data_IF_932450901780
#
_entry.id   IF_932450901780
#
_cell.length_a   1.000
_cell.length_b   1.000
_cell.length_c   1.000
_cell.angle_alpha   90.00
_cell.angle_beta   90.00
_cell.angle_gamma   90.00
#
_symmetry.space_group_name_H-M   'P 1'
#
loop_
_entity.id
_entity.type
_entity.pdbx_description
1 polymer ?
#
# COMPACT_ATOMS: atom_id res chain seq x y z
N UNK A 1 7.62 -18.41 60.79
CA UNK A 1 5.88 -18.74 60.41
C UNK A 1 4.69 -17.51 59.22
N UNK A 2 4.93 -16.11 59.45
CA UNK A 2 4.13 -15.93 58.08
C UNK A 2 5.09 -16.10 56.86
N UNK A 3 6.22 -15.49 57.15
CA UNK A 3 7.29 -15.59 55.92
C UNK A 3 7.16 -17.08 55.37
N UNK A 4 7.34 -18.13 55.89
CA UNK A 4 7.85 -19.61 55.82
C UNK A 4 5.95 -19.77 55.23
N UNK A 5 5.09 -20.13 55.64
CA UNK A 5 3.41 -20.21 54.97
C UNK A 5 3.55 -19.27 53.84
N UNK A 6 4.20 -17.95 53.40
CA UNK A 6 4.01 -17.64 52.34
C UNK A 6 5.03 -18.07 51.05
N UNK A 7 6.09 -18.25 51.94
CA UNK A 7 6.74 -19.46 50.91
C UNK A 7 6.06 -20.62 50.54
N UNK A 8 5.93 -21.19 51.23
CA UNK A 8 4.84 -22.57 50.68
C UNK A 8 4.28 -22.25 50.30
N UNK A 9 2.98 -21.40 50.17
CA UNK A 9 2.28 -21.18 48.89
C UNK A 9 2.68 -21.20 47.94
N UNK A 10 3.98 -20.20 47.50
CA UNK A 10 4.55 -19.97 46.09
C UNK A 10 5.22 -21.19 45.75
N UNK A 11 5.87 -22.25 46.88
CA UNK A 11 5.77 -23.38 46.22
C UNK A 11 5.13 -24.55 46.12
N UNK A 12 3.71 -24.34 46.63
CA UNK A 12 2.47 -24.87 45.95
C UNK A 12 2.16 -24.71 44.73
N UNK A 13 1.98 -23.05 44.58
CA UNK A 13 1.32 -22.97 43.21
C UNK A 13 2.54 -22.85 42.31
N UNK A 14 3.62 -23.12 42.66
CA UNK A 14 4.40 -23.75 41.89
C UNK A 14 4.76 -24.83 41.36
N UNK A 15 4.13 -26.04 41.69
CA UNK A 15 4.32 -27.32 42.10
C UNK A 15 2.94 -27.35 41.03
N UNK A 16 1.65 -26.60 41.75
CA UNK A 16 0.38 -26.87 40.86
C UNK A 16 0.95 -26.39 39.23
N UNK A 17 1.25 -25.51 39.16
CA UNK A 17 1.78 -24.77 37.60
C UNK A 17 2.49 -26.17 36.73
N UNK A 18 3.55 -26.56 37.62
CA UNK A 18 4.23 -27.42 36.91
C UNK A 18 3.40 -28.51 36.88
N UNK A 19 2.86 -29.53 37.37
CA UNK A 19 1.56 -30.35 37.64
C UNK A 19 1.04 -30.17 36.52
N UNK A 20 0.33 -28.72 36.05
CA UNK A 20 -0.54 -28.81 35.17
C UNK A 20 -0.09 -29.17 33.49
N UNK A 21 1.21 -27.91 33.58
CA UNK A 21 1.85 -28.10 32.12
C UNK A 21 2.19 -29.64 32.10
N UNK A 22 2.79 -30.47 32.59
CA UNK A 22 2.92 -31.92 32.65
C UNK A 22 1.84 -32.68 32.10
N UNK A 23 0.39 -32.39 32.53
CA UNK A 23 -1.03 -32.94 32.15
C UNK A 23 -1.09 -32.63 30.76
N UNK A 24 -1.02 -31.52 30.49
CA UNK A 24 -1.04 -30.63 28.97
C UNK A 24 -0.24 -31.09 28.40
N UNK A 25 0.98 -31.32 28.61
CA UNK A 25 2.37 -32.04 27.82
C UNK A 25 1.72 -33.32 27.22
N UNK A 26 1.28 -34.16 28.57
CA UNK A 26 0.69 -35.40 28.34
C UNK A 26 -0.24 -35.80 27.21
N UNK A 27 -1.73 -34.76 27.18
CA UNK A 27 -2.35 -34.64 27.25
C UNK A 27 -2.09 -34.20 25.17
N UNK A 28 -1.28 -33.56 25.17
CA UNK A 28 -0.88 -32.97 23.82
C UNK A 28 -0.32 -34.31 23.05
N UNK A 29 0.78 -34.85 23.92
CA UNK A 29 1.21 -36.33 23.05
C UNK A 29 0.35 -36.95 23.34
N UNK A 30 -0.60 -37.54 23.88
CA UNK A 30 -1.60 -38.83 23.79
C UNK A 30 -2.71 -38.39 22.54
N UNK A 31 -2.67 -36.82 22.19
CA UNK A 31 -3.95 -36.82 20.87
C UNK A 31 -2.83 -36.88 19.94
N UNK A 32 -1.56 -36.63 19.87
CA UNK A 32 -0.79 -36.79 18.73
C UNK A 32 -0.17 -38.33 18.54
N UNK A 33 0.03 -38.95 19.29
CA UNK A 33 0.15 -40.94 19.40
C UNK A 33 -1.39 -41.32 18.54
N UNK A 34 -2.13 -40.68 19.08
CA UNK A 34 -4.02 -41.32 18.72
C UNK A 34 -4.39 -40.68 17.35
N UNK A 35 -3.39 -39.56 17.09
CA UNK A 35 -3.46 -39.20 15.50
C UNK A 35 -2.67 -40.49 14.40
N UNK A 36 -1.26 -40.58 15.41
CA UNK A 36 -0.59 -41.23 14.39
C UNK A 36 -1.04 -42.77 14.63
N UNK A 37 -1.61 -43.08 15.19
CA UNK A 37 -2.30 -44.73 15.38
C UNK A 37 -3.32 -44.36 14.12
N UNK A 38 -4.44 -43.61 14.05
CA UNK A 38 -5.41 -43.55 13.48
C UNK A 38 -4.71 -43.88 11.51
N UNK A 39 -3.70 -42.61 12.10
CA UNK A 39 -3.26 -42.60 10.21
C UNK A 39 -2.51 -44.17 9.98
N UNK A 40 -1.92 -44.55 10.80
CA UNK A 40 -1.05 -46.14 10.51
C UNK A 40 -1.83 -47.23 10.27
N UNK A 41 -2.97 -47.20 11.15
CA UNK A 41 -3.85 -48.23 11.31
C UNK A 41 -5.22 -48.09 9.61
N UNK A 42 -4.95 -46.85 9.48
CA UNK A 42 -5.72 -46.76 7.62
C UNK A 42 -4.94 -46.69 6.80
N UNK A 43 -3.87 -46.77 6.57
CA UNK A 43 -2.52 -47.04 6.07
C UNK A 43 -2.57 -48.89 5.85
N UNK A 44 -2.58 -49.61 6.86
CA UNK A 44 -2.74 -50.59 7.20
C UNK A 44 -4.30 -51.00 6.34
N UNK A 45 -5.25 -50.40 6.47
CA UNK A 45 -6.36 -51.46 5.93
C UNK A 45 -6.40 -51.05 4.41
N UNK A 46 -5.42 -50.10 3.86
CA UNK A 46 -5.35 -49.52 2.27
C UNK A 46 -4.22 -50.73 1.90
N UNK A 47 -3.02 -50.91 2.51
CA UNK A 47 -2.15 -51.64 2.12
C UNK A 47 -2.61 -53.51 2.14
N UNK A 48 -3.65 -53.83 3.06
CA UNK A 48 -4.51 -55.32 3.13
C UNK A 48 -5.57 -55.24 1.92
N UNK A 49 -5.95 -54.13 1.54
CA UNK A 49 -6.88 -53.73 0.87
C UNK A 49 -6.23 -53.89 -0.77
N UNK A 50 -4.92 -53.47 -0.92
CA UNK A 50 -4.21 -53.56 -2.48
C UNK A 50 -3.52 -54.62 -2.12
N UNK A 51 -2.87 -55.51 -1.17
CA UNK A 51 -2.68 -56.94 -1.44
C UNK A 51 -3.99 -57.86 -1.70
N UNK A 52 -4.90 -57.69 -1.30
CA UNK A 52 -6.50 -58.46 -1.94
C UNK A 52 -6.30 -58.17 -3.25
N UNK A 53 -6.95 -56.71 -3.91
CA UNK A 53 -6.68 -56.63 -5.40
C UNK A 53 -5.63 -57.40 -6.09
N UNK A 54 -4.86 -57.46 -5.48
CA UNK A 54 -3.27 -57.97 -6.40
C UNK A 54 -3.14 -59.76 -6.14
N UNK A 55 -3.50 -60.16 -5.09
CA UNK A 55 -4.01 -61.95 -4.91
C UNK A 55 -4.95 -62.41 -6.05
N UNK A 56 -6.51 -61.12 -6.31
CA UNK A 56 -7.38 -61.39 -7.11
C UNK A 56 -6.89 -60.94 -8.51
N UNK A 57 -6.76 -60.49 -8.56
CA UNK A 57 -5.69 -59.98 -10.34
C UNK A 57 -4.53 -61.55 -10.68
N UNK A 58 -3.94 -61.92 -9.73
CA UNK A 58 -3.06 -63.15 -10.09
C UNK A 58 -3.62 -64.17 -10.01
N UNK A 59 -4.66 -64.73 -9.61
CA UNK A 59 -5.93 -65.60 -10.05
C UNK A 59 -6.19 -65.83 -10.88
N UNK A 60 -7.03 -64.25 -11.40
CA UNK A 60 -7.61 -64.28 -12.70
C UNK A 60 -6.14 -64.26 -13.35
N UNK A 61 -5.06 -63.73 -13.82
CA UNK A 61 -4.00 -63.94 -14.37
C UNK A 61 -4.00 -65.42 -14.86
N UNK A 62 -4.01 -66.25 -13.51
CA UNK A 62 -4.03 -67.72 -12.97
C UNK A 62 -4.41 -68.39 -14.26
N UNK A 63 -5.77 -68.17 -14.14
CA UNK A 63 -6.89 -68.64 -15.07
C UNK A 63 -6.28 -68.59 -16.17
N UNK A 64 -6.34 -67.45 -17.13
CA UNK A 64 -6.63 -67.01 -17.69
C UNK A 64 -5.22 -67.81 -18.79
N UNK A 65 -4.01 -67.59 -18.19
CA UNK A 65 -2.93 -68.49 -18.20
C UNK A 65 -3.67 -70.23 -18.40
N UNK A 66 -4.25 -70.74 -17.59
CA UNK A 66 -4.67 -72.29 -17.65
C UNK A 66 -5.64 -72.21 -19.13
N UNK A 67 -6.51 -71.21 -18.91
CA UNK A 67 -7.05 -71.29 -20.16
C UNK A 67 -6.62 -70.68 -21.47
N UNK A 68 -5.65 -70.54 -21.98
CA UNK A 68 -4.71 -69.99 -22.96
C UNK A 68 -3.69 -71.27 -23.36
N UNK A 69 -3.18 -72.14 -22.28
CA UNK A 69 -2.64 -73.35 -22.25
C UNK A 69 -3.80 -74.54 -22.43
N UNK A 70 -5.03 -74.48 -22.39
CA UNK A 70 -6.13 -75.38 -22.43
C UNK A 70 -6.66 -75.18 -24.65
N UNK A 71 -6.68 -73.98 -24.74
CA UNK A 71 -6.60 -73.25 -25.96
C UNK A 71 -5.44 -73.99 -27.45
N UNK A 72 -4.51 -73.60 -26.78
CA UNK A 72 -2.92 -73.77 -27.75
C UNK A 72 -3.15 -75.29 -27.46
N UNK A 73 -3.16 -75.84 -26.73
CA UNK A 73 -3.49 -77.73 -26.90
C UNK A 73 -4.42 -78.05 -27.68
N UNK A 74 -5.87 -77.33 -27.87
CA UNK A 74 -6.76 -77.88 -28.63
C UNK A 74 -6.24 -77.31 -30.15
N UNK A 75 -5.53 -75.93 -30.61
CA UNK A 75 -5.20 -75.79 -31.87
C UNK A 75 -4.26 -76.26 -31.65
N UNK A 76 -2.91 -77.37 -31.37
CA UNK A 76 -2.43 -77.71 -31.43
C UNK A 76 -2.72 -78.95 -32.42
N UNK A 77 -3.78 -79.84 -31.62
CA UNK A 77 -4.22 -81.05 -31.59
C UNK A 77 -5.00 -81.29 -32.96
N UNK A 78 -5.92 -79.84 -33.25
CA UNK A 78 -6.54 -79.86 -34.54
C UNK A 78 -5.92 -79.36 -35.75
N UNK A 79 -4.03 -78.56 -35.74
CA UNK A 79 -3.14 -78.32 -36.32
C UNK A 79 -2.84 -80.47 -37.27
N UNK A 80 -2.55 -81.14 -35.56
CA UNK A 80 -2.62 -82.53 -36.14
C UNK A 80 -3.14 -83.12 -36.91
N UNK A 81 -4.40 -82.62 -36.82
CA UNK A 81 -5.56 -83.50 -37.36
C UNK A 81 -5.69 -82.80 -38.71
N UNK A 82 -5.17 -81.67 -39.38
CA UNK A 82 -5.58 -81.23 -40.59
C UNK A 82 -4.36 -81.19 -41.44
N UNK A 83 -3.07 -81.79 -40.85
CA UNK A 83 -2.28 -82.23 -42.27
C UNK A 83 -2.49 -83.49 -43.44
N UNK A 84 -3.47 -83.39 -43.27
CA UNK A 84 -3.73 -84.44 -44.18
C UNK A 84 -4.68 -83.55 -45.55
N UNK A 85 -4.54 -82.31 -45.28
CA UNK A 85 -5.22 -81.21 -46.84
C UNK A 85 -3.99 -80.33 -46.93
N UNK A 86 -2.77 -80.12 -46.82
CA UNK A 86 -1.93 -79.16 -46.89
C UNK A 86 -1.36 -79.21 -48.32
N UNK A 87 -1.45 -79.63 -49.43
CA UNK A 87 -0.84 -79.90 -50.54
C UNK A 87 -1.30 -79.54 -51.76
N UNK A 88 -2.27 -78.47 -51.51
CA UNK A 88 -2.78 -77.70 -52.79
C UNK A 88 -3.01 -76.28 -52.32
N UNK A 89 -2.89 -75.36 -51.13
CA UNK A 89 -2.65 -74.24 -50.86
C UNK A 89 -1.35 -73.33 -51.11
N UNK A 90 -0.10 -74.42 -50.85
CA UNK A 90 1.15 -73.29 -50.82
C UNK A 90 1.34 -72.60 -51.94
N UNK A 91 1.01 -72.35 -53.26
CA UNK A 91 1.42 -70.87 -53.58
C UNK A 91 0.28 -70.15 -53.26
N UNK A 92 -1.22 -70.39 -52.80
CA UNK A 92 -1.72 -69.28 -52.20
C UNK A 92 -1.67 -68.63 -50.95
N UNK A 93 -0.95 -69.78 -50.33
CA UNK A 93 -0.68 -69.50 -48.73
C UNK A 93 0.64 -68.73 -48.51
N UNK A 94 1.68 -68.93 -49.65
CA UNK A 94 3.10 -67.93 -49.83
C UNK A 94 2.81 -66.54 -49.99
N UNK A 95 1.93 -66.25 -51.26
CA UNK A 95 2.01 -64.89 -51.30
C UNK A 95 1.11 -64.19 -50.32
N UNK A 96 -0.04 -64.56 -49.38
CA UNK A 96 -0.68 -63.99 -48.30
C UNK A 96 0.10 -63.66 -47.42
N UNK A 97 1.54 -64.64 -46.97
CA UNK A 97 2.76 -64.81 -46.39
C UNK A 97 3.54 -63.54 -46.63
N UNK A 98 4.05 -63.29 -48.27
CA UNK A 98 4.55 -61.95 -48.68
C UNK A 98 4.36 -60.94 -47.78
N UNK A 99 2.66 -60.65 -48.66
CA UNK A 99 2.07 -59.81 -48.18
C UNK A 99 1.59 -59.12 -46.78
N UNK A 100 1.75 -60.25 -45.67
CA UNK A 100 1.66 -60.12 -44.21
C UNK A 100 2.85 -59.74 -44.06
N UNK A 101 4.19 -60.26 -44.27
CA UNK A 101 5.06 -59.64 -44.11
C UNK A 101 5.84 -58.56 -44.21
N UNK A 102 5.73 -58.22 -45.89
CA UNK A 102 5.76 -56.57 -45.88
C UNK A 102 5.16 -55.40 -44.88
N UNK A 103 3.64 -56.01 -44.06
CA UNK A 103 2.70 -55.13 -43.38
C UNK A 103 3.61 -55.56 -42.27
N UNK A 104 3.67 -56.33 -41.92
CA UNK A 104 4.46 -56.69 -40.35
C UNK A 104 6.18 -55.70 -40.86
N UNK A 105 6.43 -55.86 -41.90
CA UNK A 105 7.69 -54.78 -41.77
C UNK A 105 7.62 -53.01 -41.92
N UNK A 106 6.22 -52.89 -42.53
CA UNK A 106 6.01 -51.66 -42.16
C UNK A 106 5.41 -51.09 -40.95
N UNK A 107 4.72 -51.67 -39.83
CA UNK A 107 4.53 -52.25 -38.91
C UNK A 107 5.79 -51.86 -38.10
N UNK A 108 6.72 -52.47 -38.40
CA UNK A 108 7.83 -52.47 -38.10
C UNK A 108 8.66 -50.88 -37.36
N UNK A 109 8.98 -50.55 -38.98
CA UNK A 109 9.77 -48.98 -39.63
C UNK A 109 9.00 -48.09 -38.54
N UNK A 110 6.74 -48.17 -38.87
CA UNK A 110 6.41 -47.12 -38.23
C UNK A 110 6.42 -47.19 -36.63
N UNK A 111 6.75 -48.64 -36.53
CA UNK A 111 6.75 -48.60 -34.29
C UNK A 111 8.40 -47.94 -33.98
N UNK A 112 9.25 -48.37 -34.79
CA UNK A 112 10.61 -47.85 -34.80
C UNK A 112 10.52 -46.27 -34.96
N UNK A 113 9.52 -45.06 -35.38
CA UNK A 113 9.41 -43.91 -35.98
C UNK A 113 8.99 -43.59 -34.42
N UNK A 114 7.89 -44.62 -34.30
CA UNK A 114 6.96 -43.66 -33.12
C UNK A 114 7.69 -43.99 -31.71
N UNK A 115 8.95 -45.15 -31.57
CA UNK A 115 9.70 -45.28 -30.36
C UNK A 115 10.89 -43.87 -30.54
N UNK A 116 11.76 -43.33 -31.71
CA UNK A 116 12.30 -42.86 -31.71
C UNK A 116 12.30 -41.15 -31.07
N UNK A 117 10.70 -41.09 -31.61
CA UNK A 117 9.66 -39.48 -31.54
C UNK A 117 9.82 -39.90 -30.05
N UNK A 118 9.04 -40.99 -29.34
CA UNK A 118 8.72 -40.58 -28.10
C UNK A 118 10.63 -40.79 -27.35
N UNK A 119 11.49 -40.95 -27.87
CA UNK A 119 12.81 -40.93 -27.18
C UNK A 119 12.86 -39.59 -27.39
N UNK A 120 12.71 -38.63 -28.60
CA UNK A 120 12.80 -37.29 -29.03
C UNK A 120 12.01 -36.52 -27.91
N UNK A 121 10.65 -36.85 -27.39
CA UNK A 121 9.82 -36.03 -26.67
C UNK A 121 10.68 -36.61 -24.66
N UNK A 122 10.98 -37.44 -24.72
CA UNK A 122 11.39 -38.07 -23.22
C UNK A 122 12.96 -36.80 -23.43
N UNK A 123 13.68 -37.10 -23.82
CA UNK A 123 14.78 -35.91 -24.06
C UNK A 123 14.57 -34.39 -23.92
N UNK A 124 13.56 -33.88 -24.65
CA UNK A 124 13.15 -32.43 -24.64
C UNK A 124 12.06 -32.53 -23.24
N UNK A 125 11.43 -33.74 -22.62
CA UNK A 125 10.69 -33.08 -21.31
C UNK A 125 12.19 -32.86 -20.59
N UNK A 126 13.17 -33.28 -20.47
CA UNK A 126 14.13 -33.43 -19.53
C UNK A 126 14.67 -32.06 -19.38
N UNK A 127 14.68 -31.52 -20.81
CA UNK A 127 15.56 -30.15 -20.89
C UNK A 127 14.99 -29.07 -19.88
N UNK A 128 13.75 -29.46 -20.44
CA UNK A 128 12.14 -28.46 -20.46
C UNK A 128 12.20 -28.36 -18.50
N UNK A 129 12.41 -29.45 -17.89
CA UNK A 129 12.29 -29.84 -16.71
C UNK A 129 13.35 -29.31 -15.93
N UNK A 130 14.83 -29.09 -16.54
CA UNK A 130 15.90 -28.49 -16.19
C UNK A 130 15.81 -27.25 -16.07
N UNK A 131 15.26 -26.45 -17.46
CA UNK A 131 15.10 -25.26 -17.02
C UNK A 131 13.65 -24.63 -16.13
N UNK A 132 12.45 -25.17 -15.98
CA UNK A 132 11.81 -25.45 -14.85
C UNK A 132 12.56 -25.37 -13.45
N UNK A 133 13.38 -26.01 -13.44
CA UNK A 133 14.34 -26.06 -12.15
C UNK A 133 15.03 -25.47 -11.96
N UNK A 134 15.62 -24.35 -13.02
CA UNK A 134 16.58 -23.17 -13.28
C UNK A 134 16.21 -22.14 -12.88
N UNK A 135 14.77 -21.70 -13.37
CA UNK A 135 13.64 -21.09 -13.46
C UNK A 135 13.18 -20.70 -11.92
N UNK A 136 13.15 -21.44 -10.96
CA UNK A 136 12.31 -21.88 -9.74
C UNK A 136 13.38 -21.25 -8.90
N UNK A 137 14.81 -21.68 -8.76
CA UNK A 137 15.93 -21.39 -8.28
C UNK A 137 16.15 -20.58 -8.38
N UNK A 138 15.64 -19.63 -9.63
CA UNK A 138 16.33 -18.18 -10.04
C UNK A 138 15.13 -16.83 -9.09
N UNK A 139 13.91 -17.55 -9.22
CA UNK A 139 12.40 -16.88 -8.74
C UNK A 139 12.37 -17.19 -6.83
N UNK A 140 13.54 -18.34 -6.44
CA UNK A 140 13.15 -18.64 -5.21
C UNK A 140 14.14 -17.37 -4.63
N UNK A 141 15.48 -17.09 -5.51
CA UNK A 141 16.50 -16.62 -5.37
C UNK A 141 15.92 -14.52 -4.88
N UNK A 142 15.36 -14.62 -6.01
CA UNK A 142 14.41 -13.07 -6.02
C UNK A 142 13.94 -12.81 -5.48
N UNK A 143 12.55 -13.96 -4.60
CA UNK A 143 11.72 -13.86 -3.96
C UNK A 143 12.61 -13.67 -2.42
N UNK A 144 13.66 -14.43 -2.12
CA UNK A 144 14.90 -14.12 -0.39
C UNK A 144 14.84 -12.68 -0.95
N UNK A 145 15.78 -12.38 -1.66
CA UNK A 145 16.53 -11.13 -1.52
C UNK A 145 15.16 -9.91 -1.59
N UNK A 146 14.09 -10.31 -2.05
CA UNK A 146 13.20 -9.25 -1.97
C UNK A 146 12.55 -9.00 -0.15
N UNK A 147 12.19 -10.54 0.21
CA UNK A 147 12.09 -10.63 1.12
C UNK A 147 13.20 -10.05 2.53
N UNK A 148 14.24 -10.38 2.39
CA UNK A 148 15.72 -9.62 2.97
C UNK A 148 15.57 -8.39 2.90
N UNK A 149 15.59 -7.37 1.65
CA UNK A 149 15.18 -6.18 1.27
C UNK A 149 14.27 -5.38 1.96
N UNK A 150 13.02 -5.62 2.01
CA UNK A 150 11.77 -5.76 2.88
C UNK A 150 12.17 -5.58 4.62
N UNK A 151 12.50 -6.83 4.51
CA UNK A 151 12.80 -7.04 6.09
C UNK A 151 13.71 -5.81 6.74
N UNK A 152 15.18 -5.05 5.86
CA UNK A 152 16.09 -4.23 6.22
C UNK A 152 15.22 -2.98 6.21
N UNK A 153 14.34 -2.98 5.48
CA UNK A 153 13.54 -1.56 5.20
C UNK A 153 12.82 -1.66 6.47
N UNK A 154 12.20 -2.25 6.84
CA UNK A 154 10.83 -2.69 8.03
C UNK A 154 11.96 -2.17 9.01
N UNK A 155 13.01 -2.64 9.25
CA UNK A 155 14.30 -2.53 10.16
C UNK A 155 14.73 -1.42 10.27
N UNK A 156 14.53 -0.54 8.89
CA UNK A 156 15.19 0.95 9.20
C UNK A 156 14.12 2.22 9.81
N UNK A 157 13.43 1.72 9.54
CA UNK A 157 11.44 2.36 9.61
C UNK A 157 11.12 2.43 11.20
N UNK A 158 11.41 1.48 12.10
CA UNK A 158 11.38 0.52 13.06
C UNK A 158 12.44 1.68 13.63
N UNK A 159 13.50 1.51 13.55
CA UNK A 159 14.76 2.71 14.25
C UNK A 159 14.23 4.18 14.33
N UNK A 160 13.89 4.69 12.89
CA UNK A 160 13.43 6.12 12.62
C UNK A 160 11.94 6.41 13.46
N UNK A 161 11.48 5.44 13.62
CA UNK A 161 10.06 5.77 14.79
C UNK A 161 10.46 5.65 15.90
N UNK A 162 11.37 5.16 16.25
CA UNK A 162 12.14 4.88 18.09
C UNK A 162 12.86 6.21 18.21
N UNK A 163 13.84 6.69 17.23
CA UNK A 163 14.18 7.99 17.20
C UNK A 163 13.23 8.95 17.32
N UNK A 164 12.28 9.08 16.23
CA UNK A 164 11.48 9.82 16.42
C UNK A 164 10.78 10.45 18.06
N UNK A 165 10.30 9.07 18.49
CA UNK A 165 9.57 9.04 19.87
C UNK A 165 9.94 9.65 20.92
N UNK A 166 11.89 8.76 20.98
CA UNK A 166 12.65 9.61 21.86
C UNK A 166 13.03 10.85 21.56
N UNK A 167 13.00 11.94 20.10
CA UNK A 167 12.93 13.07 20.41
C UNK A 167 12.33 14.13 20.78
N UNK A 168 10.53 13.22 20.59
CA UNK A 168 9.36 14.12 20.80
C UNK A 168 9.64 13.72 22.63
N UNK A 169 9.57 12.65 23.67
CA UNK A 169 9.60 12.79 24.28
C UNK A 169 10.66 13.22 25.47
N UNK A 170 12.25 13.67 24.79
CA UNK A 170 13.13 14.23 25.34
C UNK A 170 12.44 16.10 24.89
N UNK A 171 12.02 16.27 24.25
CA UNK A 171 11.49 17.59 23.84
C UNK A 171 10.02 18.13 24.86
N UNK A 172 9.45 17.00 25.03
CA UNK A 172 8.38 17.12 26.37
C UNK A 172 9.07 17.10 27.50
N UNK A 173 9.95 16.57 28.20
CA UNK A 173 10.30 16.81 29.09
C UNK A 173 11.68 18.03 29.48
N UNK A 174 12.04 18.89 28.43
CA UNK A 174 12.90 19.58 28.39
C UNK A 174 11.72 21.21 28.43
N UNK A 175 10.49 21.23 27.64
CA UNK A 175 9.57 22.13 27.78
C UNK A 175 8.67 21.99 29.11
N UNK A 176 8.33 20.22 30.10
CA UNK A 176 8.07 20.60 31.48
C UNK A 176 8.75 21.13 32.54
N UNK A 177 10.11 20.84 32.29
CA UNK A 177 11.16 21.40 33.25
C UNK A 177 11.15 23.07 33.03
N UNK A 178 11.19 23.05 31.84
CA UNK A 178 10.71 25.20 31.49
C UNK A 178 9.86 25.31 31.95
N UNK A 179 8.51 24.68 32.03
CA UNK A 179 7.31 24.96 32.45
C UNK A 179 7.62 24.89 33.95
N UNK A 180 8.39 24.30 34.95
CA UNK A 180 8.50 24.11 35.96
C UNK A 180 8.89 25.47 36.47
N UNK A 181 9.84 25.67 35.92
CA UNK A 181 10.90 27.18 35.91
C UNK A 181 10.49 28.13 36.17
N UNK A 182 9.69 28.33 35.33
CA UNK A 182 8.53 29.33 34.64
C UNK A 182 7.34 29.91 36.01
N UNK A 183 7.34 28.67 36.17
CA UNK A 183 5.96 28.34 37.94
C UNK A 183 6.48 28.33 38.75
N UNK A 184 7.71 28.14 38.76
CA UNK A 184 8.53 28.18 40.64
C UNK A 184 8.95 29.76 40.41
N UNK A 185 9.25 30.65 39.41
CA UNK A 185 9.82 31.93 39.49
C UNK A 185 8.08 32.61 39.34
N UNK A 186 7.26 32.15 39.08
CA UNK A 186 6.01 33.26 39.56
C UNK A 186 5.35 32.81 40.74
N UNK A 187 5.96 31.70 41.00
CA UNK A 187 5.90 31.36 43.14
C UNK A 187 6.04 32.28 43.77
N UNK A 188 7.50 32.44 43.22
CA UNK A 188 8.62 33.07 44.21
C UNK A 188 8.14 34.50 43.81
N UNK A 189 7.61 35.22 42.50
CA UNK A 189 7.02 36.76 42.70
C UNK A 189 6.18 37.18 43.44
N UNK A 190 5.20 35.82 43.39
CA UNK A 190 3.80 36.09 44.27
C UNK A 190 4.24 35.66 45.76
N UNK A 191 5.01 35.15 46.17
CA UNK A 191 5.35 35.49 47.82
C UNK A 191 6.16 36.64 47.72
N UNK A 192 7.29 36.91 47.35
CA UNK A 192 7.38 38.21 47.44
C UNK A 192 6.49 39.25 47.37
N UNK A 193 5.63 39.70 46.52
CA UNK A 193 4.74 40.41 46.28
C UNK A 193 3.36 40.24 48.09
N UNK A 194 3.40 38.84 48.06
CA UNK A 194 2.33 39.00 49.26
C UNK A 194 3.26 39.28 50.52
N UNK A 195 4.33 39.52 50.50
CA UNK A 195 5.44 39.48 51.62
C UNK A 195 5.61 41.33 51.91
N UNK A 196 5.52 41.84 50.93
CA UNK A 196 5.79 43.14 50.57
C UNK A 196 4.20 43.69 51.19
N UNK A 197 3.10 43.08 50.55
CA UNK A 197 1.81 43.78 50.71
C UNK A 197 1.98 43.63 52.50
N UNK A 198 1.83 42.59 53.01
CA UNK A 198 2.01 42.08 54.99
C UNK A 198 2.98 42.98 55.29
N UNK A 199 4.07 43.77 55.05
CA UNK A 199 5.14 44.32 55.22
C UNK A 199 4.16 45.41 55.44
N UNK A 200 3.47 45.99 54.72
CA UNK A 200 3.18 47.29 54.43
C UNK A 200 2.14 47.51 55.38
N UNK A 201 0.98 46.22 55.78
CA UNK A 201 -0.20 45.93 55.90
C UNK A 201 0.31 46.32 57.94
N UNK A 202 1.21 45.63 58.19
CA UNK A 202 1.98 45.75 59.19
C UNK A 202 2.29 47.01 59.58
N UNK A 203 3.35 47.78 58.62
CA UNK A 203 3.35 49.37 59.10
C UNK A 203 2.38 50.42 59.07
N UNK A 204 1.42 50.10 58.30
CA UNK A 204 0.41 51.02 58.36
C UNK A 204 -0.61 50.37 60.00
N UNK A 205 -0.34 49.40 60.39
CA UNK A 205 -0.98 48.93 61.88
C UNK A 205 -0.56 49.67 62.66
N UNK A 206 0.97 49.66 62.63
CA UNK A 206 1.91 50.51 63.77
C UNK A 206 1.28 51.74 63.79
N UNK A 207 1.45 52.42 62.61
CA UNK A 207 1.20 53.86 62.29
C UNK A 207 0.08 53.93 62.62
N UNK A 208 -1.04 53.69 62.54
CA UNK A 208 -2.08 53.51 63.19
C UNK A 208 -2.59 53.50 64.74
N UNK A 209 -1.97 52.46 65.54
CA UNK A 209 -1.36 52.36 66.35
C UNK A 209 -1.00 53.36 67.46
N UNK A 210 0.03 53.89 66.79
CA UNK A 210 0.62 55.43 67.32
C UNK A 210 -0.36 56.91 66.88
N UNK A 211 -1.01 56.58 65.99
CA UNK A 211 -1.58 57.74 65.96
C UNK A 211 -2.96 58.09 67.22
N UNK A 212 -3.65 56.39 67.45
CA UNK A 212 -4.39 55.93 68.30
C UNK A 212 -3.74 56.42 69.71
N UNK A 213 -2.43 55.72 70.29
CA UNK A 213 -2.29 56.94 71.40
C UNK A 213 -2.05 58.05 70.92
N UNK A 214 -1.59 58.69 70.39
CA UNK A 214 -1.52 59.83 70.91
C UNK A 214 -2.94 60.75 70.58
N UNK A 215 -3.46 60.27 70.11
CA UNK A 215 -5.27 60.69 69.76
C UNK A 215 -5.61 60.57 71.42
N UNK A 216 -5.80 59.49 71.96
CA UNK A 216 -5.61 58.91 73.60
C UNK A 216 -4.83 59.44 74.65
N UNK A 217 -3.64 60.46 74.21
CA UNK A 217 -3.30 60.98 75.25
C UNK A 217 -3.66 62.22 74.82
N UNK A 218 -3.94 62.75 73.73
CA UNK A 218 -4.34 64.07 73.87
C UNK A 218 -5.97 64.35 74.52
N UNK A 219 -6.40 63.05 74.06
CA UNK A 219 -7.92 63.13 74.44
C UNK A 219 -7.69 63.12 76.27
N UNK A 220 -6.70 62.77 76.68
CA UNK A 220 -6.41 62.33 78.52
C UNK A 220 -6.01 63.99 78.68
N UNK A 221 -5.40 64.40 77.72
CA UNK A 221 -4.87 65.75 78.50
C UNK A 221 -5.81 66.84 78.22
N UNK A 222 -6.79 66.51 77.24
CA UNK A 222 -8.05 67.41 77.23
C UNK A 222 -8.91 67.41 78.42
N UNK A 223 -9.10 66.17 79.17
CA UNK A 223 -10.30 65.98 80.27
C UNK A 223 -9.26 66.62 81.35
N UNK A 224 -7.98 66.46 81.32
CA UNK A 224 -7.44 67.07 82.84
C UNK A 224 -7.87 68.27 83.06
N UNK A 225 -7.40 68.84 81.13
CA UNK A 225 -7.31 70.73 81.16
C UNK A 225 -9.09 70.89 81.95
N UNK A 226 -10.34 69.95 81.08
CA UNK A 226 -11.50 70.39 81.50
C UNK A 226 -12.01 69.86 82.53
N UNK A 227 -11.40 69.09 83.68
CA UNK A 227 -11.37 69.09 85.34
C UNK A 227 -10.84 70.11 85.81
N UNK A 228 -9.68 70.43 84.97
CA UNK A 228 -8.91 71.37 86.06
C UNK A 228 -9.99 73.14 85.71
N UNK A 229 -10.93 73.25 84.81
CA UNK A 229 -11.44 74.46 84.55
C UNK A 229 -13.09 73.99 85.35
N UNK A 230 -13.24 73.04 85.47
CA UNK A 230 -14.72 72.38 86.72
C UNK A 230 -13.91 72.78 88.16
N UNK A 231 -12.56 72.21 88.04
CA UNK A 231 -12.45 72.80 89.86
C UNK A 231 -12.35 74.47 90.23
N UNK A 232 -12.10 74.89 88.51
CA UNK A 232 -11.56 76.57 89.04
C UNK A 232 -12.86 77.22 89.22
N UNK A 233 -13.99 76.84 88.30
CA UNK A 233 -15.35 76.67 88.82
C UNK A 233 -16.05 76.57 89.60
N UNK A 234 -15.56 75.96 90.73
CA UNK A 234 -16.19 74.97 91.97
C UNK A 234 -15.83 76.06 93.10
N UNK A 235 -14.32 76.53 92.99
CA UNK A 235 -13.70 77.64 93.79
C UNK A 235 -14.24 78.88 93.69
N UNK A 236 -14.58 79.47 92.49
CA UNK A 236 -15.43 80.48 92.28
C UNK A 236 -16.82 80.43 92.27
N UNK A 237 -17.53 80.84 93.04
CA UNK A 237 -19.23 81.05 93.04
C UNK A 237 -19.83 82.06 92.49
N UNK A 238 -20.14 81.70 90.80
CA UNK A 238 -20.42 82.18 89.98
C UNK A 238 -21.64 81.62 89.21
N UNK A 239 -22.76 81.61 89.85
CA UNK A 239 -23.69 81.35 89.29
C UNK A 239 -23.65 82.01 87.68
N UNK A 240 -23.96 81.36 86.59
CA UNK A 240 -24.11 82.21 85.52
C UNK A 240 -25.28 81.20 84.37
N UNK A 241 -26.58 81.55 84.09
CA UNK A 241 -27.66 81.28 83.46
C UNK A 241 -27.20 80.24 82.47
N UNK A 242 -27.56 79.44 82.26
CA UNK A 242 -27.47 78.47 80.56
C UNK A 242 -28.71 79.36 79.95
N UNK A 243 -28.23 79.54 79.15
CA UNK A 243 -29.12 79.22 77.78
C UNK A 243 -28.88 78.85 76.33
N UNK A 244 -29.10 77.62 75.53
CA UNK A 244 -28.55 76.97 75.05
C UNK A 244 -28.93 77.60 73.53
N UNK A 245 -27.66 77.46 72.47
CA UNK A 245 -27.78 77.66 70.90
C UNK A 245 -27.04 76.91 70.78
N UNK A 246 -27.35 76.05 69.49
CA UNK A 246 -26.50 74.91 69.25
C UNK A 246 -25.36 74.86 68.72
N UNK A 247 -25.29 73.60 68.14
CA UNK A 247 -23.37 73.70 67.79
C UNK A 247 -23.18 73.54 66.47
N UNK A 248 -22.73 74.85 66.03
CA UNK A 248 -21.81 74.98 64.64
C UNK A 248 -20.72 73.85 64.78
N UNK A 249 -20.92 72.44 63.71
CA UNK A 249 -19.79 71.54 63.59
C UNK A 249 -19.86 71.14 62.14
N UNK A 250 -19.37 71.62 61.48
CA UNK A 250 -19.27 71.30 60.08
C UNK A 250 -18.35 69.68 60.32
N UNK A 251 -19.17 68.65 59.57
CA UNK A 251 -17.89 67.48 59.33
C UNK A 251 -19.45 66.82 58.35
N UNK A 252 -18.81 65.96 57.37
CA UNK A 252 -19.73 65.14 56.28
C UNK A 252 -20.16 65.69 55.24
N UNK A 253 -20.12 65.94 54.56
CA UNK A 253 -20.45 65.49 52.98
C UNK A 253 -21.07 64.17 52.94
N UNK A 254 -22.76 64.94 52.85
CA UNK A 254 -23.78 63.80 52.73
C UNK A 254 -23.90 63.75 51.10
N UNK A 255 -23.66 62.47 50.24
CA UNK A 255 -24.11 61.90 49.45
C UNK A 255 -25.46 62.47 49.10
N UNK A 256 -25.02 63.23 47.83
CA UNK A 256 -25.74 63.71 46.48
C UNK A 256 -25.58 62.38 45.37
N UNK A 257 -26.57 61.58 44.88
CA UNK A 257 -26.96 61.23 44.03
C UNK A 257 -27.33 62.11 42.92
N UNK A 258 -26.10 62.85 41.74
CA UNK A 258 -26.56 62.91 40.62
C UNK A 258 -25.86 62.42 39.69
N UNK A 259 -26.50 61.25 38.62
CA UNK A 259 -25.93 60.81 37.71
C UNK A 259 -25.40 61.69 36.31
N UNK A 260 -24.39 61.30 36.50
CA UNK A 260 -23.53 62.45 35.31
C UNK A 260 -22.63 61.38 34.47
N UNK A 261 -23.14 60.94 33.10
CA UNK A 261 -22.82 60.75 32.16
C UNK A 261 -21.16 61.03 31.40
N UNK A 262 -20.73 60.79 30.58
CA UNK A 262 -19.70 60.45 29.93
C UNK A 262 -17.66 60.54 30.36
N UNK A 263 -16.95 60.14 29.71
CA UNK A 263 -16.51 59.55 28.40
C UNK A 263 -15.89 58.16 28.61
N UNK A 264 -16.37 57.79 27.32
CA UNK A 264 -15.34 56.37 26.76
C UNK A 264 -14.48 56.37 26.51
N UNK A 265 -13.69 55.01 26.59
CA UNK A 265 -13.06 54.60 25.96
C UNK A 265 -13.14 52.77 25.53
N UNK A 266 -13.49 52.16 24.27
CA UNK A 266 -13.41 50.97 24.08
C UNK A 266 -11.80 50.93 23.77
N UNK A 267 -10.93 49.72 23.76
CA UNK A 267 -11.74 47.76 23.05
C UNK A 267 -10.81 46.89 23.97
N UNK A 268 -10.90 45.47 24.01
CA UNK A 268 -11.65 44.79 23.15
C UNK A 268 -10.88 43.60 23.23
N UNK A 269 -10.05 42.73 23.48
CA UNK A 269 -9.72 41.24 23.23
C UNK A 269 -10.78 40.24 23.72
N UNK A 270 -11.43 39.50 23.00
CA UNK A 270 -11.99 38.44 22.66
C UNK A 270 -10.80 37.80 21.24
N UNK A 271 -10.34 36.86 21.46
CA UNK A 271 -9.68 36.49 20.69
C UNK A 271 -10.89 34.79 20.48
N UNK A 272 -11.40 34.87 19.72
CA UNK A 272 -12.33 33.68 18.69
C UNK A 272 -12.93 34.13 17.53
N UNK A 273 -12.25 33.35 16.20
CA UNK A 273 -13.11 33.04 14.92
C UNK A 273 -11.78 32.59 13.85
N UNK A 274 -11.46 32.00 13.14
CA UNK A 274 -11.29 31.43 12.26
C UNK A 274 -12.27 31.85 11.30
N UNK A 275 -12.41 32.44 10.02
CA UNK A 275 -13.37 32.70 8.94
C UNK A 275 -12.15 32.88 7.90
N UNK A 276 -12.38 31.67 6.21
CA UNK A 276 -11.52 31.75 5.32
C UNK A 276 -12.75 32.73 4.41
N UNK A 277 -12.36 33.63 3.57
CA UNK A 277 -12.63 33.27 2.04
C UNK A 277 -11.69 34.51 1.12
N UNK A 278 -12.15 34.03 -0.15
CA UNK A 278 -11.21 34.68 -1.18
C UNK A 278 -12.12 35.56 -2.40
N UNK A 279 -10.93 36.32 -3.06
CA UNK A 279 -10.92 37.01 -3.83
C UNK A 279 -11.87 38.53 -3.69
N UNK A 280 -10.91 39.19 -4.29
CA UNK A 280 -10.26 39.95 -5.89
C UNK A 280 -9.44 40.38 -6.26
N UNK A 281 -9.37 40.44 -7.27
CA UNK A 281 -7.78 41.35 -7.86
C UNK A 281 -7.83 43.14 -8.11
N UNK A 282 -6.62 43.56 -7.62
CA UNK A 282 -7.19 45.21 -8.76
C UNK A 282 -5.62 45.07 -8.78
N UNK A 283 -5.16 45.26 -9.70
CA UNK A 283 -4.10 45.54 -10.39
C UNK A 283 -3.20 46.44 -10.74
N UNK A 284 -2.64 46.91 -9.60
CA UNK A 284 -1.25 48.44 -9.40
C UNK A 284 0.02 48.46 -9.55
N UNK A 285 0.70 48.07 -10.94
CA UNK A 285 1.96 47.92 -11.18
C UNK A 285 2.30 48.70 -10.83
N UNK A 286 3.19 48.22 -9.55
CA UNK A 286 4.04 49.76 -8.84
C UNK A 286 5.82 49.25 -9.66
N UNK A 287 6.07 50.25 -10.68
CA UNK A 287 7.53 50.24 -11.05
C UNK A 287 8.47 50.28 -10.28
N UNK A 288 9.21 49.51 -10.60
CA UNK A 288 10.99 49.28 -9.85
C UNK A 288 11.47 50.15 -9.40
N UNK A 289 11.32 51.69 -9.72
CA UNK A 289 11.77 53.01 -8.97
C UNK A 289 10.93 53.15 -8.00
N UNK A 290 9.72 52.83 -7.72
CA UNK A 290 9.48 52.94 -6.17
C UNK A 290 9.68 52.23 -5.33
N UNK A 291 10.16 51.48 -5.37
CA UNK A 291 10.84 50.58 -4.27
C UNK A 291 12.10 51.00 -4.02
N UNK A 292 13.23 51.72 -5.16
CA UNK A 292 14.79 51.43 -4.75
C UNK A 292 14.66 52.78 -4.44
N UNK A 293 14.03 53.94 -4.80
CA UNK A 293 14.27 55.37 -4.02
C UNK A 293 12.88 55.35 -3.92
N UNK A 294 12.94 55.14 -2.40
CA UNK A 294 11.94 55.56 -1.15
C UNK A 294 11.86 57.08 -1.27
N UNK A 295 10.53 57.81 -1.61
CA UNK A 295 10.05 59.20 -1.53
C UNK A 295 10.83 60.34 -0.66
N UNK A 296 11.82 60.72 -1.71
CA UNK A 296 12.70 61.92 -1.29
C UNK A 296 11.89 63.18 -1.56
N UNK A 297 11.09 63.51 -0.90
CA UNK A 297 10.03 64.86 -0.84
C UNK A 297 11.26 65.88 0.29
N UNK A 298 12.51 65.94 -0.09
CA UNK A 298 13.57 66.94 0.15
C UNK A 298 12.72 68.13 -0.47
N UNK A 299 11.60 68.74 0.42
CA UNK A 299 10.97 70.35 -0.10
C UNK A 299 9.92 70.72 1.08
N UNK A 300 10.72 70.50 2.41
CA UNK A 300 9.83 71.75 3.34
C UNK A 300 11.07 71.50 4.63
N UNK A 301 11.99 72.53 4.39
CA UNK A 301 12.69 72.77 5.84
C UNK A 301 11.95 74.06 6.11
N UNK A 302 11.16 73.94 6.63
CA UNK A 302 10.80 75.73 7.22
C UNK A 302 10.91 75.37 8.43
N UNK A 303 12.07 76.15 9.20
CA UNK A 303 12.50 76.31 10.61
C UNK A 303 11.35 76.01 11.92
N UNK A 304 11.33 75.37 12.90
CA UNK A 304 11.20 75.57 14.30
C UNK A 304 11.75 74.93 14.95
N UNK A 305 11.46 74.72 16.37
CA UNK A 305 12.08 74.16 17.29
C UNK A 305 13.43 73.10 16.89
N UNK A 306 14.47 73.63 17.32
CA UNK A 306 15.89 73.26 17.90
C UNK A 306 15.87 72.92 19.43
N UNK A 307 15.26 71.90 19.72
CA UNK A 307 15.83 72.17 20.98
C UNK A 307 14.68 70.41 21.57
N UNK A 308 14.37 69.36 20.47
CA UNK A 308 14.47 68.49 21.63
C UNK A 308 16.10 67.51 21.93
N UNK A 309 16.03 66.96 22.92
CA UNK A 309 17.08 66.38 23.30
C UNK A 309 17.63 64.62 22.42
N UNK A 310 18.90 64.99 22.22
CA UNK A 310 19.17 63.97 21.97
C UNK A 310 19.84 62.63 21.80
N UNK A 311 18.80 62.07 23.15
CA UNK A 311 18.61 60.87 23.07
C UNK A 311 16.89 60.13 22.29
N UNK A 312 16.27 61.52 22.00
CA UNK A 312 15.01 61.13 21.62
C UNK A 312 15.19 60.33 20.14
N UNK A 313 16.03 61.36 19.50
CA UNK A 313 16.44 60.75 18.14
C UNK A 313 17.31 59.67 18.35
N UNK A 314 18.37 59.35 19.08
CA UNK A 314 18.68 57.93 19.19
C UNK A 314 17.92 56.93 18.95
N UNK A 315 16.49 56.74 20.47
CA UNK A 315 15.50 55.67 20.70
C UNK A 315 14.60 55.69 19.45
N UNK A 316 14.13 56.61 18.69
CA UNK A 316 13.37 56.59 17.58
C UNK A 316 14.37 55.94 16.73
N UNK A 317 15.89 55.98 15.87
CA UNK A 317 16.43 55.14 15.26
C UNK A 317 16.40 53.49 15.66
N UNK A 318 16.27 53.38 16.74
CA UNK A 318 16.47 52.37 17.78
C UNK A 318 15.35 51.39 17.29
N UNK A 319 14.10 52.08 17.53
CA UNK A 319 13.14 51.74 17.75
C UNK A 319 12.44 51.12 15.79
N UNK A 320 12.69 51.86 15.25
CA UNK A 320 12.63 51.64 13.66
C UNK A 320 13.51 50.38 13.43
N UNK A 321 14.96 50.54 13.96
CA UNK A 321 15.52 49.47 13.05
C UNK A 321 15.30 47.82 13.98
N UNK A 322 14.63 48.40 15.08
CA UNK A 322 14.23 46.69 15.64
C UNK A 322 12.90 46.31 14.88
N UNK A 323 11.87 47.77 14.57
CA UNK A 323 10.98 47.48 13.37
C UNK A 323 11.13 46.97 11.97
N UNK A 324 12.31 47.19 11.41
CA UNK A 324 12.92 46.67 10.29
C UNK A 324 13.58 45.54 10.62
N UNK A 325 14.03 44.77 11.66
CA UNK A 325 14.35 43.94 11.87
C UNK A 325 13.42 42.66 12.16
N UNK A 326 12.25 43.08 13.06
CA UNK A 326 10.86 42.14 12.85
C UNK A 326 10.62 42.06 11.32
N UNK A 327 9.96 43.14 10.54
CA UNK A 327 10.10 42.88 9.61
C UNK A 327 10.63 42.08 8.34
N UNK A 328 12.14 42.14 8.61
CA UNK A 328 12.82 41.30 7.96
C UNK A 328 12.47 39.68 8.89
N UNK A 329 12.51 39.72 9.76
CA UNK A 329 12.41 37.98 10.31
C UNK A 329 11.02 37.71 9.85
N UNK A 330 10.40 38.23 9.91
CA UNK A 330 8.86 38.08 9.15
C UNK A 330 9.09 37.85 7.78
N UNK A 331 9.86 38.60 6.92
CA UNK A 331 10.17 38.13 5.28
C UNK A 331 10.70 37.33 5.47
N UNK A 332 12.01 36.65 5.89
CA UNK A 332 12.42 35.37 6.40
C UNK A 332 11.79 34.22 6.27
N UNK A 333 11.10 34.20 7.03
CA UNK A 333 10.32 33.00 7.85
C UNK A 333 8.84 32.63 6.74
N UNK A 334 8.66 33.77 5.94
CA UNK A 334 7.70 33.63 4.71
C UNK A 334 8.37 33.03 3.92
N UNK A 335 9.41 33.45 3.16
CA UNK A 335 10.66 33.02 2.27
C UNK A 335 10.72 31.76 2.76
N UNK A 336 11.41 31.56 4.07
CA UNK A 336 11.75 29.82 4.23
C UNK A 336 10.33 29.12 3.89
N UNK A 337 9.35 29.11 4.44
CA UNK A 337 7.48 28.50 4.32
C UNK A 337 7.64 28.75 3.11
N UNK A 338 7.45 29.36 1.84
CA UNK A 338 7.65 29.51 0.58
C UNK A 338 8.31 28.20 0.03
N UNK A 339 9.73 28.53 0.41
CA UNK A 339 10.53 27.39 -0.31
C UNK A 339 10.41 26.04 0.04
N UNK A 340 9.67 25.87 1.42
CA UNK A 340 9.57 24.77 1.57
C UNK A 340 8.75 24.24 0.74
N UNK A 341 7.23 24.95 0.83
CA UNK A 341 6.09 24.56 -0.08
C UNK A 341 6.11 23.97 -1.53
N UNK A 342 7.65 25.00 -2.31
CA UNK A 342 7.64 24.82 -3.52
C UNK A 342 8.84 23.31 -3.13
N UNK A 343 9.53 23.18 -2.43
CA UNK A 343 10.58 22.00 -2.51
C UNK A 343 9.37 20.99 -2.30
N UNK A 344 8.24 20.86 -1.37
CA UNK A 344 7.75 19.57 -2.06
C UNK A 344 6.50 19.86 -2.70
N UNK A 345 6.07 20.98 -3.54
CA UNK A 345 5.53 21.00 -4.48
C UNK A 345 6.39 20.52 -5.88
N UNK A 346 7.56 20.74 -5.78
CA UNK A 346 8.73 20.05 -7.10
C UNK A 346 8.63 18.94 -6.60
N UNK A 347 9.11 18.03 -5.81
CA UNK A 347 9.10 16.66 -5.28
C UNK A 347 7.36 15.72 -5.67
N UNK A 348 6.54 16.85 -5.17
CA UNK A 348 5.41 15.99 -6.16
C UNK A 348 5.12 15.81 -7.49
N UNK A 349 5.36 17.04 -7.92
CA UNK A 349 5.40 17.11 -9.25
C UNK A 349 6.75 15.78 -10.12
N UNK A 350 7.73 16.24 -9.30
CA UNK A 350 8.77 14.53 -9.67
C UNK A 350 7.74 13.36 -9.93
N UNK A 351 7.53 13.41 -8.28
CA UNK A 351 6.47 11.63 -8.48
C UNK A 351 5.39 11.33 -9.63
N UNK A 352 4.43 12.87 -9.46
CA UNK A 352 3.09 12.53 -10.79
C UNK A 352 3.82 12.66 -11.73
N UNK A 353 5.03 12.87 -12.47
CA UNK A 353 5.89 13.26 -13.25
C UNK A 353 6.06 11.60 -14.26
N UNK A 354 6.82 10.62 -12.60
CA UNK A 354 6.74 9.45 -12.76
C UNK A 354 5.92 8.43 -13.31
N UNK A 355 4.87 8.67 -12.01
CA UNK A 355 3.65 8.02 -12.38
C UNK A 355 2.69 7.67 -13.56
N UNK A 356 3.13 9.28 -14.17
CA UNK A 356 2.32 9.43 -15.20
C UNK A 356 3.34 8.55 -16.63
N UNK A 357 4.52 8.44 -16.43
CA UNK A 357 5.52 7.45 -17.35
C UNK A 357 4.99 6.17 -17.25
N UNK A 358 5.14 6.15 -16.26
CA UNK A 358 4.55 4.37 -15.34
C UNK A 358 3.04 3.57 -16.05
N UNK A 359 2.10 4.69 -16.01
CA UNK A 359 0.94 4.35 -16.58
C UNK A 359 0.75 4.72 -18.43
N UNK A 360 2.18 5.33 -18.57
CA UNK A 360 2.04 5.55 -20.06
C UNK A 360 2.67 4.15 -20.73
N UNK A 361 3.96 3.95 -19.96
CA UNK A 361 4.25 2.36 -20.53
C UNK A 361 3.11 1.29 -20.23
N UNK A 362 2.50 1.22 -19.00
CA UNK A 362 1.44 0.14 -18.65
C UNK A 362 0.26 0.01 -19.51
N UNK A 363 0.18 1.54 -20.22
CA UNK A 363 -1.34 1.66 -21.54
C UNK A 363 -0.60 1.10 -22.84
N UNK A 364 1.02 1.34 -23.15
CA UNK A 364 1.66 0.46 -24.33
C UNK A 364 1.62 -0.51 -24.61
N UNK A 365 1.70 -0.90 -23.10
CA UNK A 365 1.91 -2.99 -22.88
C UNK A 365 0.35 -3.56 -22.64
N UNK A 366 -0.43 -2.73 -22.47
CA UNK A 366 -1.62 -3.28 -22.43
C UNK A 366 -2.54 -3.28 -24.02
N UNK A 367 -2.11 -2.57 -24.91
CA UNK A 367 -2.43 -1.97 -25.86
C UNK A 367 -1.54 -3.01 -26.98
N UNK A 368 0.06 -3.38 -27.03
CA UNK A 368 0.37 -4.36 -27.46
C UNK A 368 -0.42 -5.88 -27.12
N UNK A 369 -0.77 -6.08 -25.75
CA UNK A 369 -0.80 -7.58 -25.28
C UNK A 369 -2.67 -7.65 -26.00
N UNK A 370 -3.12 -6.73 -26.28
CA UNK A 370 -4.73 -6.52 -26.51
C UNK A 370 -4.36 -6.70 -28.24
N UNK A 371 -3.40 -6.03 -28.74
CA UNK A 371 -3.32 -6.52 -30.13
C UNK A 371 -2.96 -7.87 -30.55
N UNK A 372 -1.96 -8.53 -29.74
CA UNK A 372 -1.38 -9.50 -29.62
C UNK A 372 -2.77 -10.87 -29.28
N UNK A 373 -3.88 -10.35 -28.28
CA UNK A 373 -4.70 -11.19 -28.02
C UNK A 373 -6.08 -11.30 -29.03
N UNK A 374 -5.89 -9.87 -29.92
CA UNK A 374 -6.83 -10.13 -30.96
C UNK A 374 -6.12 -10.70 -32.46
N UNK A 375 -5.19 -10.59 -32.51
CA UNK A 375 -4.60 -11.36 -33.20
C UNK A 375 -4.70 -13.38 -33.28
N UNK A 376 -4.76 -13.44 -31.64
CA UNK A 376 -4.61 -14.88 -31.78
C UNK A 376 -5.85 -15.26 -31.88
N UNK A 377 -7.07 -14.47 -31.38
CA UNK A 377 -8.33 -14.54 -31.50
C UNK A 377 -9.15 -14.61 -33.68
N UNK A 378 -7.73 -13.86 -33.80
CA UNK A 378 -8.42 -13.39 -35.49
C UNK A 378 -7.52 -14.84 -35.85
N UNK A 379 -6.71 -15.38 -35.72
CA UNK A 379 -5.98 -16.54 -36.35
C UNK A 379 -6.86 -17.84 -35.96
N UNK A 380 -7.48 -17.62 -34.36
CA UNK A 380 -8.64 -18.72 -34.36
C UNK A 380 -9.92 -19.18 -35.29
N UNK A 381 -10.48 -17.60 -35.62
CA UNK A 381 -11.17 -17.34 -36.98
C UNK A 381 -10.89 -17.52 -38.00
N UNK A 382 -9.62 -17.44 -38.62
CA UNK A 382 -8.71 -17.54 -39.82
C UNK A 382 -8.88 -19.31 -39.64
N UNK A 383 -8.16 -19.89 -39.00
CA UNK A 383 -8.32 -21.58 -38.39
C UNK A 383 -10.00 -22.06 -38.62
N UNK A 384 -10.50 -21.50 -38.19
CA UNK A 384 -12.25 -21.69 -38.47
C UNK A 384 -12.50 -21.89 -40.10
N UNK A 385 -11.97 -20.74 -40.70
CA UNK A 385 -12.61 -20.38 -42.02
C UNK A 385 -11.59 -20.96 -42.69
N UNK A 386 -10.26 -21.93 -42.54
CA UNK A 386 -10.11 -22.37 -43.58
C UNK A 386 -10.25 -24.02 -42.81
N UNK A 387 -10.67 -24.06 -42.05
CA UNK A 387 -11.50 -26.09 -41.95
C UNK A 387 -12.56 -25.62 -42.74
N UNK A 388 -13.33 -24.98 -42.97
CA UNK A 388 -14.86 -24.63 -43.66
C UNK A 388 -14.20 -24.46 -45.22
N UNK A 389 -13.34 -24.12 -45.33
CA UNK A 389 -13.06 -23.96 -46.85
C UNK A 389 -12.24 -25.31 -47.40
N UNK A 390 -11.72 -26.29 -46.35
CA UNK A 390 -11.37 -27.93 -46.65
C UNK A 390 -12.34 -28.85 -46.73
N UNK A 391 -13.43 -28.71 -45.37
CA UNK A 391 -14.62 -29.94 -45.33
C UNK A 391 -15.82 -28.99 -46.42
N UNK A 392 -16.15 -27.84 -46.29
CA UNK A 392 -17.10 -27.84 -47.14
C UNK A 392 -17.64 -28.71 -48.51
N UNK A 393 -18.63 -29.23 -49.31
CA UNK A 393 -18.23 -29.80 -50.38
C UNK A 393 -18.93 -29.13 -51.91
N UNK A 394 -19.61 -27.94 -51.15
CA UNK A 394 -20.31 -27.26 -52.46
C UNK A 394 -18.99 -25.95 -53.05
N UNK A 395 -18.80 -25.88 -54.11
CA UNK A 395 -17.77 -25.01 -54.83
C UNK A 395 -18.55 -23.67 -54.50
N UNK A 396 -19.80 -23.01 -54.73
CA UNK A 396 -20.11 -22.14 -54.24
C UNK A 396 -20.00 -21.44 -52.90
N UNK A 397 -19.64 -22.31 -51.54
CA UNK A 397 -19.57 -21.27 -50.57
C UNK A 397 -18.50 -21.31 -50.26
N UNK A 398 -17.47 -22.52 -50.67
CA UNK A 398 -15.98 -22.26 -50.61
C UNK A 398 -15.87 -20.97 -51.55
N UNK A 399 -16.29 -20.39 -52.95
CA UNK A 399 -15.94 -19.07 -53.33
C UNK A 399 -16.34 -18.06 -52.44
N UNK A 400 -17.39 -18.53 -51.47
CA UNK A 400 -17.66 -17.15 -50.73
C UNK A 400 -16.86 -17.24 -49.19
N UNK A 401 -15.84 -18.24 -49.17
CA UNK A 401 -15.13 -17.91 -47.89
C UNK A 401 -13.76 -17.08 -48.63
N UNK A 402 -12.94 -17.37 -49.56
CA UNK A 402 -12.13 -16.84 -50.08
C UNK A 402 -12.18 -15.00 -49.94
N UNK A 403 -12.82 -14.60 -50.07
CA UNK A 403 -12.96 -12.92 -49.79
C UNK A 403 -12.42 -12.74 -48.26
N UNK A 404 -13.03 -13.91 -47.10
CA UNK A 404 -12.17 -13.81 -46.15
C UNK A 404 -11.21 -13.95 -46.00
N UNK A 405 -10.53 -14.57 -46.26
CA UNK A 405 -9.38 -15.73 -47.14
C UNK A 405 -8.22 -14.44 -46.92
N UNK A 406 -8.57 -13.48 -48.43
CA UNK A 406 -8.20 -13.07 -48.48
C UNK A 406 -7.48 -11.33 -48.16
N UNK A 407 -9.10 -11.17 -47.21
CA UNK A 407 -8.67 -9.97 -46.15
C UNK A 407 -7.97 -10.39 -45.01
N UNK A 408 -8.17 -11.52 -44.44
CA UNK A 408 -6.93 -12.03 -42.90
C UNK A 408 -6.18 -12.13 -43.40
N UNK A 409 -5.30 -12.72 -44.34
CA UNK A 409 -4.04 -13.35 -44.81
C UNK A 409 -3.22 -12.22 -45.81
N UNK A 410 -4.04 -11.45 -46.10
CA UNK A 410 -3.44 -10.11 -46.97
C UNK A 410 -2.91 -10.99 -47.88
N UNK A 411 -3.50 -11.75 -48.91
CA UNK A 411 -3.24 -12.48 -50.06
C UNK A 411 -2.81 -11.35 -51.25
N UNK A 412 -2.58 -12.15 -52.08
CA UNK A 412 -2.12 -11.07 -53.38
C UNK A 412 -2.87 -11.41 -54.52
N UNK A 413 -3.32 -10.54 -55.45
CA UNK A 413 -4.33 -11.22 -56.80
C UNK A 413 -4.08 -12.23 -57.42
N UNK A 414 -2.41 -13.03 -57.88
CA UNK A 414 -2.72 -13.86 -58.00
C UNK A 414 -2.17 -15.20 -57.23
N UNK A 415 -2.61 -15.22 -55.53
CA UNK A 415 -3.03 -16.73 -55.13
C UNK A 415 -4.40 -16.61 -54.89
N UNK A 416 -4.89 -15.35 -54.69
CA UNK A 416 -6.51 -15.53 -54.74
C UNK A 416 -7.13 -15.81 -56.32
N UNK A 417 -6.01 -15.65 -57.52
CA UNK A 417 -6.86 -16.41 -58.49
C UNK A 417 -6.43 -18.13 -58.41
N UNK A 418 -5.50 -18.53 -57.88
CA UNK A 418 -5.01 -19.69 -57.26
C UNK A 418 -6.07 -20.44 -56.39
N UNK A 419 -6.33 -19.82 -55.75
CA UNK A 419 -7.52 -20.14 -54.40
C UNK A 419 -8.91 -20.67 -54.95
N UNK A 420 -9.62 -19.64 -55.99
CA UNK A 420 -11.04 -19.81 -56.95
C UNK A 420 -10.27 -21.05 -58.03
N UNK A 421 -9.41 -21.23 -57.72
CA UNK A 421 -9.05 -22.32 -59.36
C UNK A 421 -9.40 -24.06 -58.38
N UNK A 422 -8.67 -23.70 -57.56
CA UNK A 422 -8.75 -24.94 -56.55
C UNK A 422 -9.87 -25.20 -55.91
N UNK A 423 -10.52 -23.99 -55.62
CA UNK A 423 -12.25 -24.12 -55.44
C UNK A 423 -13.05 -24.53 -56.20
N UNK A 424 -12.79 -24.02 -57.50
CA UNK A 424 -14.09 -24.64 -59.00
C UNK A 424 -13.11 -26.38 -59.11
N UNK A 425 -11.70 -26.88 -59.14
CA UNK A 425 -11.47 -28.10 -59.02
C UNK A 425 -11.89 -29.00 -58.34
N UNK A 426 -12.04 -29.08 -57.48
CA UNK A 426 -12.03 -30.01 -56.18
C UNK A 426 -14.11 -30.65 -56.75
N UNK A 427 -14.87 -29.83 -57.70
CA UNK A 427 -16.30 -30.60 -58.44
C UNK A 427 -15.57 -31.63 -58.95
N UNK A 428 -14.50 -31.62 -59.78
CA UNK A 428 -14.35 -32.67 -60.86
C UNK A 428 -13.88 -34.16 -60.26
N UNK A 429 -13.05 -34.17 -58.98
CA UNK A 429 -13.02 -35.43 -58.26
C UNK A 429 -13.73 -36.77 -58.03
N UNK A 430 -15.08 -36.36 -58.08
CA UNK A 430 -15.94 -37.88 -57.41
C UNK A 430 -16.74 -37.76 -58.80
N UNK A 431 -16.45 -37.60 -60.23
CA UNK A 431 -17.85 -38.14 -61.08
C UNK A 431 -16.67 -39.03 -62.15
N UNK A 432 -15.21 -39.60 -61.86
CA UNK A 432 -14.59 -40.48 -62.97
C UNK A 432 -14.75 -42.05 -62.82
N UNK A 433 -14.88 -42.08 -61.72
CA UNK A 433 -15.09 -43.51 -61.48
C UNK A 433 -15.88 -44.75 -61.96
N UNK A 434 -16.65 -44.20 -62.89
CA UNK A 434 -17.92 -45.63 -63.59
C UNK A 434 -18.00 -44.74 -64.99
N UNK A 435 -17.07 -45.74 -66.13
CA UNK A 435 -17.21 -45.98 -66.75
C UNK A 435 -15.99 -45.79 -67.82
N UNK A 436 -15.89 -47.49 -68.57
CA UNK A 436 -15.15 -47.36 -69.77
C UNK A 436 -14.25 -48.80 -69.70
N UNK A 437 -15.32 -49.85 -69.99
CA UNK A 437 -14.41 -51.09 -70.76
C UNK A 437 -15.06 -50.42 -72.51
N UNK A 438 -13.26 -50.37 -73.13
CA UNK A 438 -13.39 -51.19 -74.53
C UNK A 438 -12.93 -50.05 -75.61
N UNK A 439 -11.61 -50.82 -75.64
CA UNK A 439 -10.89 -50.59 -77.43
C UNK A 439 -9.77 -49.25 -77.68
N UNK A 440 -8.82 -50.26 -77.33
CA UNK A 440 -7.99 -50.02 -78.40
C UNK A 440 -6.99 -49.07 -79.16
N UNK A 441 -5.66 -49.22 -78.74
CA UNK A 441 -4.35 -49.30 -79.58
C UNK A 441 -3.99 -47.34 -80.43
N UNK A 442 -3.38 -46.89 -80.07
CA UNK A 442 -1.62 -46.86 -81.05
C UNK A 442 -1.13 -45.79 -79.86
N UNK A 443 0.02 -46.16 -79.38
CA UNK A 443 1.57 -45.86 -79.84
C UNK A 443 1.67 -43.58 -80.37
N UNK A 444 2.35 -43.19 -79.16
CA UNK A 444 4.51 -42.72 -79.00
C UNK A 444 4.05 -42.49 -77.23
N UNK A 445 5.96 -42.79 -77.64
CA UNK A 445 7.05 -42.28 -76.75
C UNK A 445 7.00 -40.52 -76.74
N UNK A 446 6.92 -39.76 -75.22
CA UNK A 446 8.26 -39.20 -75.13
C UNK A 446 7.80 -38.33 -73.62
N UNK A 447 8.72 -39.07 -73.05
CA UNK A 447 9.37 -38.30 -71.72
C UNK A 447 8.67 -37.03 -71.36
N UNK A 448 7.88 -36.67 -70.36
CA UNK A 448 8.23 -34.84 -69.40
C UNK A 448 7.80 -35.52 -68.31
N UNK A 449 9.21 -35.77 -67.28
CA UNK A 449 9.46 -35.30 -65.97
C UNK A 449 8.69 -33.77 -65.43
N UNK A 450 8.24 -33.97 -64.75
CA UNK A 450 7.86 -32.69 -63.94
C UNK A 450 6.32 -32.69 -63.58
N UNK A 451 6.12 -32.64 -61.81
CA UNK A 451 5.05 -31.81 -60.79
C UNK A 451 4.51 -32.39 -60.08
N UNK A 452 5.11 -33.51 -58.87
CA UNK A 452 4.78 -34.16 -57.54
C UNK A 452 5.47 -33.77 -56.95
N UNK A 453 6.41 -32.79 -57.10
CA UNK A 453 7.45 -32.74 -55.80
C UNK A 453 7.57 -31.62 -55.15
N UNK A 454 6.66 -30.31 -55.35
CA UNK A 454 6.04 -29.26 -54.90
C UNK A 454 5.93 -29.24 -53.38
N UNK A 455 5.25 -30.20 -52.37
CA UNK A 455 5.03 -30.30 -51.60
C UNK A 455 5.67 -30.80 -50.07
N UNK A 456 6.63 -31.64 -50.62
CA UNK A 456 7.41 -32.59 -49.44
C UNK A 456 9.04 -31.63 -49.29
N UNK A 457 8.72 -30.71 -50.34
CA UNK A 457 10.24 -29.86 -49.36
C UNK A 457 9.62 -28.72 -48.52
N UNK A 458 8.84 -28.35 -48.15
CA UNK A 458 8.24 -27.47 -47.23
C UNK A 458 8.56 -28.11 -45.68
N UNK A 459 8.12 -29.39 -45.72
CA UNK A 459 7.72 -29.81 -44.38
C UNK A 459 9.30 -30.13 -43.62
N UNK A 460 10.47 -30.14 -44.07
CA UNK A 460 12.11 -30.67 -44.03
C UNK A 460 12.37 -29.19 -43.60
N UNK A 461 11.97 -28.00 -43.26
CA UNK A 461 13.22 -27.08 -42.92
C UNK A 461 12.19 -26.07 -41.68
N UNK A 462 11.39 -27.00 -40.77
CA UNK A 462 11.41 -26.63 -39.47
C UNK A 462 11.80 -27.36 -38.61
#
# INVERSE_FOLDING_TARGET
LQIELDNNKVTISQLLSEKQQLIEQLNKQSETNQRTINLLEQNLRIANHDLDVAKQDYETLQDDFNNYKIRAQSVLKQQQQQQSTQRERMPSIVNKQTELEETIEKLKTTLKEANNKIQSLISENEILQKEQDRLNEVQTKIINESRKREQDLRKQHQMELEKIENDCLKRTNDSHDMMKSVTHQNETLSTTFKEQIAAIETDHERSISILQNQLQASKQEIEQLKNRIELLRQTTNIDNEKESTQIVFNNDITKDDIPWTYSERQQGEGSESASVDYQSADVAVKTLENVLFGNTNTNQLSSSNLDKPRHILFEDVELERQRIEEELNKTKYRLHNTNELLNESELNNVRLSEQVSLLKDEIRRIERNMDRAESISNLEYLKNIILKFFILKSTHERLQTIPVLVTMLKLSPDEQAQLVRVAQQTTSIVDTSTNNESNTSQVTNSTNSNSSSSWSSYLNMW
#
